data_IF_498074934554
#
_entry.id   IF_498074934554
#
_cell.length_a   1.000
_cell.length_b   1.000
_cell.length_c   1.000
_cell.angle_alpha   90.00
_cell.angle_beta   90.00
_cell.angle_gamma   90.00
#
_symmetry.space_group_name_H-M   'P 1'
#
loop_
_entity.id
_entity.type
_entity.pdbx_description
1 polymer ?
#
# COMPACT_ATOMS: atom_id res chain seq x y z
N UNK A 1 -20.08 -46.37 7.20
CA UNK A 1 -19.02 -45.38 6.65
C UNK A 1 -19.14 -44.73 5.46
N UNK A 2 -20.52 -44.23 5.05
CA UNK A 2 -21.09 -43.14 4.28
C UNK A 2 -20.98 -41.70 5.13
N UNK A 3 -21.54 -41.55 6.71
CA UNK A 3 -21.78 -40.51 7.07
C UNK A 3 -20.08 -39.75 7.50
N UNK A 4 -18.94 -40.98 7.52
CA UNK A 4 -17.45 -40.26 7.44
C UNK A 4 -17.03 -39.66 6.34
N UNK A 5 -17.17 -40.14 5.51
CA UNK A 5 -17.09 -38.82 4.25
C UNK A 5 -17.62 -38.29 3.78
N UNK A 6 -19.02 -38.17 4.14
CA UNK A 6 -19.75 -37.25 3.71
C UNK A 6 -19.52 -35.77 5.06
N UNK A 7 -19.04 -36.27 6.25
CA UNK A 7 -17.93 -35.56 6.84
C UNK A 7 -17.14 -35.09 6.80
N UNK A 8 -15.72 -35.77 6.11
CA UNK A 8 -14.79 -35.82 5.50
C UNK A 8 -15.11 -34.33 4.36
N UNK A 9 -15.59 -34.53 3.68
CA UNK A 9 -16.38 -33.53 2.24
C UNK A 9 -16.36 -32.06 2.88
N UNK A 10 -17.52 -32.38 3.85
CA UNK A 10 -18.08 -30.91 4.81
C UNK A 10 -16.77 -30.53 5.18
N UNK A 11 -15.95 -30.79 5.69
CA UNK A 11 -14.42 -30.07 6.58
C UNK A 11 -13.46 -30.05 5.33
N UNK A 12 -13.85 -30.76 4.24
CA UNK A 12 -12.17 -30.29 3.26
C UNK A 12 -13.17 -28.98 2.16
N UNK A 13 -14.49 -29.30 2.47
CA UNK A 13 -15.29 -27.35 1.79
C UNK A 13 -15.09 -26.40 2.57
N UNK A 14 -15.02 -26.86 4.08
CA UNK A 14 -14.34 -26.10 4.88
C UNK A 14 -13.22 -25.34 5.12
N UNK A 15 -12.20 -26.44 4.82
CA UNK A 15 -11.21 -25.80 5.02
C UNK A 15 -10.92 -25.05 3.56
N UNK A 16 -11.71 -25.28 2.34
CA UNK A 16 -11.27 -24.69 1.04
C UNK A 16 -11.59 -23.28 1.00
N UNK A 17 -13.26 -23.15 1.97
CA UNK A 17 -13.51 -22.15 1.82
C UNK A 17 -12.68 -20.95 2.95
N UNK A 18 -12.19 -21.20 4.03
CA UNK A 18 -11.31 -20.74 5.08
C UNK A 18 -10.14 -20.12 4.23
N UNK A 19 -9.72 -20.84 2.92
CA UNK A 19 -7.91 -21.20 2.01
C UNK A 19 -8.73 -19.80 1.30
N UNK A 20 -9.58 -19.54 0.92
CA UNK A 20 -10.11 -18.53 0.06
C UNK A 20 -10.69 -17.13 0.81
N UNK A 21 -11.20 -17.21 1.72
CA UNK A 21 -11.46 -16.14 3.01
C UNK A 21 -9.74 -15.45 3.08
N UNK A 22 -8.96 -16.45 3.52
CA UNK A 22 -7.70 -15.86 3.88
C UNK A 22 -7.55 -15.13 2.21
N UNK A 23 -6.91 -15.80 1.33
CA UNK A 23 -6.67 -15.45 0.34
C UNK A 23 -7.04 -13.89 -0.69
N UNK A 24 -8.47 -13.86 -0.08
CA UNK A 24 -9.54 -12.91 -0.55
C UNK A 24 -9.22 -11.50 -0.08
N UNK A 25 -8.88 -11.37 1.81
CA UNK A 25 -8.10 -10.49 2.78
C UNK A 25 -6.59 -10.03 2.44
N UNK A 26 -5.99 -10.96 2.20
CA UNK A 26 -4.73 -10.49 1.31
C UNK A 26 -4.49 -10.11 0.20
N UNK A 27 -5.75 -10.39 -0.97
CA UNK A 27 -5.88 -9.73 -2.00
C UNK A 27 -6.74 -8.72 -1.95
N UNK A 28 -7.41 -8.05 -1.26
CA UNK A 28 -8.22 -6.63 -0.59
C UNK A 28 -7.44 -5.90 0.04
N UNK A 29 -6.11 -6.02 0.69
CA UNK A 29 -5.45 -5.50 1.39
C UNK A 29 -4.21 -5.10 0.78
N UNK A 30 -3.58 -6.03 -0.46
CA UNK A 30 -2.40 -5.77 -1.85
C UNK A 30 -3.38 -4.60 -2.53
N UNK A 31 -4.88 -4.95 -2.48
CA UNK A 31 -5.69 -3.42 -3.71
C UNK A 31 -5.42 -2.41 -2.91
N UNK A 32 -5.89 -2.38 -1.54
CA UNK A 32 -5.35 -1.26 -0.60
C UNK A 32 -4.38 -0.51 -0.29
N UNK A 33 -3.50 -1.07 -0.23
CA UNK A 33 -2.23 -0.59 -0.49
C UNK A 33 -1.54 0.12 -2.03
N UNK A 34 -1.90 -0.64 -3.46
CA UNK A 34 -1.73 -0.48 -4.26
C UNK A 34 -2.93 0.64 -4.55
N UNK A 35 -3.75 0.98 -4.09
CA UNK A 35 -4.60 2.82 -4.33
C UNK A 35 -3.89 3.30 -3.52
N UNK A 36 -3.38 3.46 -2.48
CA UNK A 36 -2.40 4.23 -1.70
C UNK A 36 -1.58 4.70 -2.27
N UNK A 37 -0.56 3.92 -2.96
CA UNK A 37 0.75 4.54 -3.43
C UNK A 37 0.20 4.86 -4.74
N UNK A 38 -0.80 5.05 -5.61
CA UNK A 38 -0.98 6.22 -6.55
C UNK A 38 -1.15 7.30 -6.24
N UNK A 39 -1.70 7.45 -4.72
CA UNK A 39 -2.22 8.67 -4.32
C UNK A 39 -0.99 9.66 -3.41
N UNK A 40 -0.41 8.58 -3.12
CA UNK A 40 1.09 9.32 -2.23
C UNK A 40 2.18 9.26 -3.89
N UNK A 41 1.91 9.05 -4.55
CA UNK A 41 2.99 9.54 -5.85
C UNK A 41 2.48 10.49 -6.12
N UNK A 42 0.90 10.88 -6.53
CA UNK A 42 0.55 12.14 -6.39
C UNK A 42 0.75 13.34 -6.09
N UNK A 43 0.52 13.09 -4.41
CA UNK A 43 1.08 13.54 -3.25
C UNK A 43 2.37 14.36 -3.44
N UNK A 44 3.59 13.79 -3.64
CA UNK A 44 4.65 13.53 -3.92
C UNK A 44 4.74 14.74 -5.07
N UNK A 45 4.28 14.56 -6.23
CA UNK A 45 4.26 14.76 -7.39
C UNK A 45 3.80 16.32 -7.01
N UNK A 46 2.63 16.24 -5.95
CA UNK A 46 2.51 18.00 -5.83
C UNK A 46 2.82 18.90 -5.01
N UNK A 47 3.78 18.34 -4.72
CA UNK A 47 4.65 18.64 -3.85
C UNK A 47 5.91 19.74 -4.87
N UNK A 48 5.63 20.80 -4.62
CA UNK A 48 6.06 21.93 -5.73
C UNK A 48 7.55 21.40 -5.20
N UNK A 49 8.73 21.40 -6.02
CA UNK A 49 10.21 21.45 -6.36
C UNK A 49 10.87 22.06 -5.09
N UNK A 50 11.81 22.32 -4.37
CA UNK A 50 11.97 22.78 -2.67
C UNK A 50 12.70 23.72 -4.14
N UNK A 51 12.28 25.46 -3.19
CA UNK A 51 13.07 26.32 -3.95
C UNK A 51 14.06 26.43 -4.13
N UNK A 52 15.18 26.76 -5.25
CA UNK A 52 16.25 26.96 -5.60
C UNK A 52 16.87 27.85 -4.26
N UNK A 53 18.32 27.46 -3.57
CA UNK A 53 18.95 28.27 -2.51
C UNK A 53 19.73 29.33 -3.29
N UNK A 54 19.92 30.08 -2.74
CA UNK A 54 19.89 31.42 -3.47
C UNK A 54 21.41 31.60 -3.37
N UNK A 55 21.88 31.23 -5.04
CA UNK A 55 23.43 31.72 -5.27
C UNK A 55 24.46 32.80 -5.07
N UNK A 56 23.36 34.02 -4.94
CA UNK A 56 23.90 35.34 -4.34
C UNK A 56 23.74 35.65 -3.64
N UNK A 57 24.20 36.96 -3.12
CA UNK A 57 24.69 37.48 -1.78
C UNK A 57 25.23 36.88 -0.70
N UNK A 58 26.10 37.93 0.22
CA UNK A 58 26.23 37.62 1.80
C UNK A 58 25.35 36.46 2.15
N UNK A 59 24.14 36.91 2.46
CA UNK A 59 22.58 36.20 3.44
C UNK A 59 22.32 34.86 2.50
N UNK A 60 22.22 34.89 1.26
CA UNK A 60 21.41 34.22 0.74
C UNK A 60 22.67 32.59 0.88
N UNK A 61 24.07 32.14 0.85
CA UNK A 61 24.73 31.33 0.86
C UNK A 61 25.34 30.88 2.03
N UNK A 62 25.18 31.78 2.89
CA UNK A 62 25.01 31.45 4.47
C UNK A 62 24.03 30.56 5.00
N UNK A 63 22.94 31.01 4.75
CA UNK A 63 21.76 30.49 5.28
C UNK A 63 20.78 29.83 4.51
N UNK A 64 20.56 28.86 4.57
CA UNK A 64 19.60 28.18 3.76
C UNK A 64 17.89 28.86 3.62
N UNK A 65 18.15 30.08 2.94
CA UNK A 65 17.33 30.74 2.61
C UNK A 65 17.21 30.69 0.98
N UNK A 66 15.91 30.35 0.22
CA UNK A 66 15.08 30.96 -0.68
C UNK A 66 15.02 31.95 -1.59
N UNK A 67 15.37 32.35 -2.86
CA UNK A 67 15.47 33.62 -3.51
C UNK A 67 14.14 33.80 -4.10
#
# INVERSE_FOLDING_TARGET
>A
MDVAVSSLVNVAVQMQQANVEHEKQATILKKALDAQSSATLQLLQAVAPPPALATEGVQGTQINTYA
#
